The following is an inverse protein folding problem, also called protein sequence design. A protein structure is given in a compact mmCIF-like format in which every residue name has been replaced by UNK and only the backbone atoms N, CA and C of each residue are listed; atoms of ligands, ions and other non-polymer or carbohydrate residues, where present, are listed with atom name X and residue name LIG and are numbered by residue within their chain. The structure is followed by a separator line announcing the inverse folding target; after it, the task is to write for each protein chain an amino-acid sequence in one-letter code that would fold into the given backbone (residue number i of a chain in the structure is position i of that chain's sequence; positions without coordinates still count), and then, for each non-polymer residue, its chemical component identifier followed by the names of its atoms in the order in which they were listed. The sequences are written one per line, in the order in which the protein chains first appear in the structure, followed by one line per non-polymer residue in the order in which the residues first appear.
data_IF_979333508795
#
_entry.id   IF_979333508795
#
_cell.length_a   1.000
_cell.length_b   1.000
_cell.length_c   1.000
_cell.angle_alpha   90.00
_cell.angle_beta   90.00
_cell.angle_gamma   90.00
#
_symmetry.space_group_name_H-M   'P 1'
#
loop_
_entity.id
_entity.type
_entity.pdbx_description
1 polymer ?
#
# COMPACT_ATOMS: atom_id res chain seq x y z
N UNK A 1 11.52 -18.56 6.41
CA UNK A 1 10.39 -19.09 5.55
C UNK A 1 9.49 -18.27 5.21
N UNK A 2 8.85 -17.90 4.29
CA UNK A 2 7.64 -17.31 4.06
C UNK A 2 6.37 -18.07 5.04
N UNK A 3 5.64 -17.28 5.79
CA UNK A 3 4.70 -18.42 6.44
C UNK A 3 3.96 -19.00 5.01
N UNK A 4 3.35 -19.99 5.23
CA UNK A 4 2.06 -20.35 4.36
C UNK A 4 0.71 -19.46 4.08
N UNK A 5 0.43 -19.05 2.97
CA UNK A 5 -0.80 -18.32 2.82
C UNK A 5 -2.15 -19.45 3.06
N UNK A 6 -3.24 -19.00 4.01
CA UNK A 6 -4.45 -19.71 4.44
C UNK A 6 -5.16 -20.20 3.00
N UNK A 7 -5.86 -20.66 3.01
CA UNK A 7 -6.66 -20.88 1.78
C UNK A 7 -8.06 -19.64 1.38
N UNK A 8 -8.24 -18.83 2.86
CA UNK A 8 -9.04 -17.97 2.34
C UNK A 8 -8.17 -16.64 2.11
N UNK A 9 -7.15 -16.35 2.02
CA UNK A 9 -6.44 -15.84 1.55
C UNK A 9 -6.07 -16.07 0.04
N UNK A 10 -6.07 -16.60 -0.33
CA UNK A 10 -5.18 -17.66 -1.55
C UNK A 10 -6.88 -17.14 -2.76
N UNK A 11 -8.00 -17.52 -1.63
CA UNK A 11 -9.22 -16.76 -2.00
C UNK A 11 -9.78 -15.71 -2.37
N UNK A 12 -9.40 -14.60 -1.82
CA UNK A 12 -9.61 -13.49 -1.81
C UNK A 12 -8.66 -12.82 -2.46
N UNK A 13 -7.02 -12.89 -2.54
CA UNK A 13 -6.28 -12.39 -3.82
C UNK A 13 -6.69 -11.63 -4.63
N UNK A 14 -6.38 -10.46 -4.88
CA UNK A 14 -6.49 -10.35 -6.31
C UNK A 14 -5.84 -11.12 -7.49
N UNK A 15 -6.31 -11.60 -8.48
CA UNK A 15 -5.82 -11.83 -9.73
C UNK A 15 -4.93 -11.00 -10.98
N UNK A 16 -5.84 -9.65 -10.57
CA UNK A 16 -5.04 -8.71 -11.83
C UNK A 16 -4.37 -8.07 -11.35
N UNK A 17 -2.80 -7.47 -11.88
CA UNK A 17 -1.85 -6.43 -10.94
C UNK A 17 -2.54 -5.25 -11.04
N UNK A 18 -2.23 -4.26 -10.26
CA UNK A 18 -2.96 -3.27 -9.73
C UNK A 18 -2.31 -2.05 -10.60
N UNK A 19 -3.27 -2.27 -12.03
CA UNK A 19 -2.81 -1.13 -12.77
C UNK A 19 -3.67 -0.88 -13.68
N UNK A 20 -3.81 -0.17 -14.40
CA UNK A 20 -4.83 0.03 -15.83
C UNK A 20 -4.34 -0.24 -16.95
N UNK A 21 -3.10 -0.12 -16.93
CA UNK A 21 -1.97 -0.92 -18.77
C UNK A 21 -2.85 -2.03 -18.95
N UNK A 22 -3.09 -2.21 -19.90
CA UNK A 22 -3.88 -3.91 -20.26
C UNK A 22 -4.92 -3.90 -20.30
N UNK A 23 -6.13 -3.32 -19.21
CA UNK A 23 -6.83 -3.12 -19.38
C UNK A 23 -7.83 -2.97 -20.24
N UNK A 24 -9.18 -3.95 -21.08
CA UNK A 24 -10.11 -2.95 -21.66
C UNK A 24 -10.91 -2.08 -20.91
N UNK A 25 -11.58 -0.85 -21.31
CA UNK A 25 -12.21 -0.68 -20.17
C UNK A 25 -14.00 -0.42 -20.54
N UNK A 26 -13.72 -1.71 -21.77
CA UNK A 26 -15.40 -1.47 -21.69
C UNK A 26 -16.13 -2.56 -21.59
N UNK A 27 -15.07 -3.81 -20.76
CA UNK A 27 -15.03 -5.24 -20.25
C UNK A 27 -15.18 -4.40 -18.70
N UNK A 28 -16.85 -4.16 -18.37
CA UNK A 28 -17.17 -3.80 -16.61
C UNK A 28 -16.37 -4.96 -15.73
N UNK A 29 -15.74 -6.22 -15.89
CA UNK A 29 -15.59 -6.70 -14.87
C UNK A 29 -14.10 -6.48 -14.55
N UNK A 30 -13.40 -6.64 -16.01
CA UNK A 30 -12.18 -6.38 -15.75
C UNK A 30 -11.71 -4.72 -15.65
N UNK A 31 -12.38 -4.05 -15.88
CA UNK A 31 -11.99 -2.33 -15.12
C UNK A 31 -12.72 -2.75 -13.52
N UNK A 32 -13.55 -3.07 -12.93
CA UNK A 32 -13.85 -2.90 -11.99
C UNK A 32 -12.74 -4.08 -11.05
N UNK A 33 -12.16 -4.89 -11.74
CA UNK A 33 -11.00 -5.54 -10.97
C UNK A 33 -9.88 -5.01 -10.96
N UNK A 34 -9.71 -4.18 -12.04
CA UNK A 34 -8.16 -3.58 -11.77
C UNK A 34 -8.26 -2.32 -10.55
N UNK A 35 -9.31 -1.36 -10.62
CA UNK A 35 -9.73 -0.86 -9.59
C UNK A 35 -9.63 -1.23 -8.32
N UNK A 36 -10.12 -2.08 -7.90
CA UNK A 36 -9.99 -2.98 -6.74
C UNK A 36 -8.60 -3.53 -6.24
N UNK A 37 -7.89 -4.11 -7.30
CA UNK A 37 -7.01 -4.08 -6.86
C UNK A 37 -5.60 -3.03 -6.45
N UNK A 38 -6.01 -1.89 -6.85
CA UNK A 38 -5.29 -0.48 -7.07
C UNK A 38 -5.60 -0.12 -5.34
N UNK A 39 -6.48 -0.10 -5.43
CA UNK A 39 -7.23 0.71 -4.03
C UNK A 39 -6.50 -0.57 -3.07
N UNK A 40 -6.82 -2.25 -3.13
CA UNK A 40 -6.52 -3.11 -1.96
C UNK A 40 -4.41 -2.54 -1.62
N UNK A 41 -3.89 -2.42 -2.77
CA UNK A 41 -2.11 -2.16 -2.76
C UNK A 41 -2.61 -0.77 -1.85
N UNK A 42 -3.02 0.25 -2.04
CA UNK A 42 -2.97 1.71 -1.53
C UNK A 42 -3.57 1.64 -0.05
N UNK A 43 -4.38 0.66 0.26
CA UNK A 43 -4.60 -0.22 1.64
C UNK A 43 -3.63 -0.76 2.81
N UNK A 44 -3.08 -1.60 1.84
CA UNK A 44 -1.62 -2.31 2.13
C UNK A 44 -0.45 -0.95 2.32
N UNK A 45 -0.02 -0.20 1.40
CA UNK A 45 0.54 0.78 1.84
C UNK A 45 -0.41 1.70 3.12
N UNK A 46 -0.93 1.93 3.43
CA UNK A 46 -1.34 2.47 4.25
C UNK A 46 -0.97 1.85 6.20
N UNK A 47 -1.65 0.20 5.41
CA UNK A 47 -1.44 -0.26 6.66
C UNK A 47 0.13 -0.47 6.90
N UNK A 48 1.11 -0.48 6.20
CA UNK A 48 2.74 -0.60 6.15
C UNK A 48 3.01 0.76 7.17
N UNK A 49 2.47 1.84 6.86
CA UNK A 49 2.49 3.23 7.54
C UNK A 49 2.31 3.33 8.91
N UNK A 50 0.90 2.80 9.46
CA UNK A 50 0.31 2.28 10.13
C UNK A 50 1.05 0.86 11.12
N UNK A 51 2.20 0.24 10.51
CA UNK A 51 2.60 -0.27 11.80
C UNK A 51 3.78 -0.07 12.00
N UNK A 52 4.44 0.81 10.78
CA UNK A 52 5.59 1.86 10.89
C UNK A 52 5.37 3.16 12.41
N UNK A 53 4.45 3.42 12.40
CA UNK A 53 3.82 4.62 13.50
C UNK A 53 3.82 3.87 14.93
N UNK A 54 2.66 2.11 15.17
CA UNK A 54 2.93 1.97 16.17
C UNK A 54 4.13 1.62 16.41
N UNK A 55 5.27 0.84 16.02
CA UNK A 55 6.35 0.32 16.86
C UNK A 55 7.00 1.93 17.09
N UNK A 56 7.21 2.80 16.03
CA UNK A 56 7.81 4.32 16.50
C UNK A 56 7.42 4.41 17.84
N UNK A 57 5.91 4.39 18.10
CA UNK A 57 5.26 5.04 19.43
C UNK A 57 5.78 4.13 20.52
N UNK A 58 6.01 2.73 20.08
CA UNK A 58 6.59 1.64 21.21
C UNK A 58 8.24 1.94 21.21
N UNK A 59 9.10 2.78 20.28
CA UNK A 59 10.55 2.85 21.03
C UNK A 59 10.22 4.15 21.53
N UNK A 60 9.66 5.26 21.10
CA UNK A 60 9.38 6.17 21.90
C UNK A 60 9.25 6.02 23.31
N UNK A 61 8.12 5.47 23.92
CA UNK A 61 8.20 4.50 24.90
C UNK A 61 9.23 4.35 25.99
N UNK A 62 9.87 3.18 24.87
CA UNK A 62 10.88 2.76 25.61
C UNK A 62 12.24 3.44 25.71
N UNK A 63 12.41 4.09 25.25
CA UNK A 63 13.16 5.25 24.91
C UNK A 63 13.56 6.33 25.84
N UNK A 64 12.31 7.08 26.01
CA UNK A 64 12.23 8.35 26.79
C UNK A 64 12.89 8.93 26.38
N UNK A 65 13.74 9.97 27.00
CA UNK A 65 15.18 10.79 26.31
C UNK A 65 15.65 10.99 25.69
N UNK A 66 16.06 9.59 25.40
CA UNK A 66 16.65 9.47 24.20
C UNK A 66 16.69 8.93 22.50
N UNK A 67 14.76 8.98 22.86
CA UNK A 67 14.39 8.39 21.72
C UNK A 67 15.07 9.21 20.36
N UNK A 68 15.47 10.18 20.26
CA UNK A 68 16.09 11.35 19.26
C UNK A 68 17.28 10.40 18.93
N UNK A 69 17.90 9.66 19.55
CA UNK A 69 19.11 9.27 19.04
C UNK A 69 18.80 7.55 18.37
N UNK A 70 17.89 6.82 19.39
CA UNK A 70 17.72 5.31 19.12
C UNK A 70 16.44 5.01 18.28
N UNK A 71 15.53 6.38 17.88
CA UNK A 71 14.20 6.14 17.35
C UNK A 71 14.46 6.74 16.10
N UNK A 72 15.18 7.35 15.49
CA UNK A 72 15.58 7.90 14.00
C UNK A 72 15.42 7.24 12.62
N UNK A 73 15.69 6.28 12.43
CA UNK A 73 15.11 5.06 11.51
C UNK A 73 13.98 5.02 11.10
N UNK A 74 13.02 4.51 12.61
CA UNK A 74 11.75 4.06 12.68
C UNK A 74 10.96 5.80 12.06
N UNK A 75 11.54 6.98 12.47
CA UNK A 75 11.09 8.42 12.22
C UNK A 75 10.90 9.04 10.38
N UNK A 76 12.13 8.63 10.54
CA UNK A 76 12.35 8.16 9.14
C UNK A 76 11.95 7.87 7.68
N UNK A 77 11.69 6.12 8.23
CA UNK A 77 10.84 5.41 7.05
C UNK A 77 9.40 5.99 7.39
N UNK A 78 9.15 6.48 8.49
CA UNK A 78 7.29 6.63 8.74
C UNK A 78 7.79 8.17 7.60
N UNK A 79 7.96 8.99 7.79
CA UNK A 79 8.15 10.03 6.98
C UNK A 79 8.08 9.93 5.33
N UNK A 80 9.26 8.42 5.53
CA UNK A 80 9.19 8.32 3.61
C UNK A 80 8.18 7.72 3.32
N UNK A 81 7.11 6.90 4.07
CA UNK A 81 6.01 6.26 3.62
C UNK A 81 4.89 6.81 3.43
N UNK A 82 4.84 8.18 4.66
CA UNK A 82 4.08 9.28 4.49
C UNK A 82 3.85 10.17 2.88
N UNK A 83 5.36 10.46 2.74
CA UNK A 83 5.45 10.61 1.60
C UNK A 83 4.79 10.14 0.18
N UNK A 84 5.29 8.73 0.55
CA UNK A 84 5.32 8.02 -1.16
C UNK A 84 3.76 7.03 -0.91
N UNK A 85 3.07 6.31 -0.03
CA UNK A 85 1.85 5.48 0.35
C UNK A 85 0.75 6.27 0.78
N UNK A 86 0.48 7.18 0.78
CA UNK A 86 -1.15 7.92 0.59
C UNK A 86 -1.91 7.13 -0.38
N UNK A 87 -3.19 7.23 0.51
CA UNK A 87 -4.26 6.48 -0.36
C UNK A 87 -5.14 7.97 -1.54
N UNK A 88 -4.57 7.56 -2.70
CA UNK A 88 -4.96 8.68 -3.99
C UNK A 88 -6.47 8.12 -4.69
N UNK A 89 -7.01 7.05 -4.42
CA UNK A 89 -8.26 6.98 -5.01
C UNK A 89 -7.12 6.07 -6.80
N UNK A 90 -8.29 5.84 -7.33
CA UNK A 90 -7.93 5.38 -8.73
C UNK A 90 -8.12 6.32 -9.88
N UNK A 91 -9.06 7.27 -9.60
CA UNK A 91 -9.59 8.39 -11.04
C UNK A 91 -8.26 8.89 -11.65
N UNK A 92 -7.30 9.34 -10.92
CA UNK A 92 -6.26 9.79 -11.38
C UNK A 92 -5.56 9.25 -12.45
N UNK A 93 -5.20 7.68 -11.95
CA UNK A 93 -4.74 6.75 -13.20
C UNK A 93 -5.73 6.50 -14.22
N UNK A 94 -6.91 6.35 -14.07
CA UNK A 94 -7.96 5.84 -15.22
C UNK A 94 -7.97 7.12 -15.95
N UNK A 95 -7.78 8.82 -15.89
CA UNK A 95 -8.32 9.77 -16.41
C UNK A 95 -6.90 9.74 -17.17
N UNK A 96 -5.72 9.53 -17.37
CA UNK A 96 -4.22 9.56 -17.15
C UNK A 96 -3.36 8.63 -17.43
N UNK A 97 -4.61 7.81 -18.14
CA UNK A 97 -4.09 6.43 -19.14
C UNK A 97 -2.81 7.03 -20.20
N UNK A 98 -1.83 6.67 -20.04
CA UNK A 98 -0.70 7.03 -21.44
C UNK A 98 -0.55 5.73 -22.10
N UNK A 99 -1.70 5.61 -23.63
CA UNK A 99 -1.74 4.74 -24.67
C UNK A 99 -0.16 4.66 -25.29
N UNK A 100 0.11 3.57 -24.39
CA UNK A 100 1.52 3.17 -24.91
C UNK A 100 0.72 2.82 -26.26
N UNK A 101 1.30 3.32 -27.65
CA UNK A 101 1.33 3.32 -28.90
C UNK A 101 2.20 2.00 -29.34
#
# INVERSE_FOLDING_TARGET
MPTPESAMFLAQKPKVPPTFDGVDYDDTKAFKQAQDAIIREQWVGAMMLRLVGEELGKCYKKEGVNHLENCGHLREKYLQLLKEKKVKGTLFEQQNYISKQ
#
